data_IF_197433658904
#
_entry.id   IF_197433658904
#
_cell.length_a   1.000
_cell.length_b   1.000
_cell.length_c   1.000
_cell.angle_alpha   90.00
_cell.angle_beta   90.00
_cell.angle_gamma   90.00
#
_symmetry.space_group_name_H-M   'P 1'
#
loop_
_entity.id
_entity.type
_entity.pdbx_description
1 polymer ?
#
# COMPACT_ATOMS: atom_id res chain seq x y z
N UNK A 1 17.14 23.17 -18.13
CA UNK A 1 15.39 23.64 -17.77
C UNK A 1 14.83 21.93 -17.57
N UNK A 2 15.03 21.76 -16.73
CA UNK A 2 14.21 20.67 -16.53
C UNK A 2 13.14 20.65 -15.98
N UNK A 3 11.93 20.21 -16.51
CA UNK A 3 10.48 20.83 -16.12
C UNK A 3 9.90 20.22 -14.94
N UNK A 4 9.28 21.49 -14.08
CA UNK A 4 8.48 21.73 -13.12
C UNK A 4 7.21 20.73 -13.62
N UNK A 5 6.78 20.31 -14.36
CA UNK A 5 5.68 19.24 -14.71
C UNK A 5 5.66 17.25 -14.36
N UNK A 6 6.72 17.33 -14.33
CA UNK A 6 6.85 15.64 -13.93
C UNK A 6 6.98 15.33 -12.51
N UNK A 7 6.51 16.36 -11.59
CA UNK A 7 6.73 16.36 -9.70
C UNK A 7 4.74 15.75 -9.50
N UNK A 8 3.85 16.35 -9.94
CA UNK A 8 2.58 15.78 -9.81
C UNK A 8 1.81 14.54 -9.59
N UNK A 9 3.07 13.29 -9.77
CA UNK A 9 2.81 11.87 -9.29
C UNK A 9 2.15 11.53 -7.99
N UNK A 10 1.30 10.79 -7.83
CA UNK A 10 0.91 9.60 -6.81
C UNK A 10 1.10 8.41 -6.96
N UNK A 11 1.89 7.68 -6.02
CA UNK A 11 2.49 6.23 -6.57
C UNK A 11 1.46 5.48 -5.29
N UNK A 12 0.80 4.42 -5.85
CA UNK A 12 -0.26 3.28 -5.41
C UNK A 12 0.17 2.54 -5.58
N UNK A 13 0.57 1.39 -3.99
CA UNK A 13 0.95 0.11 -4.06
C UNK A 13 -0.03 -0.35 -3.04
N UNK A 14 -1.20 -0.04 -2.53
CA UNK A 14 -2.42 -0.77 -2.17
C UNK A 14 -4.19 -0.38 -2.60
N UNK A 15 -4.29 0.01 -1.29
CA UNK A 15 -5.72 0.23 -1.90
C UNK A 15 -6.19 1.79 -2.53
N UNK A 16 -5.01 2.68 -2.79
CA UNK A 16 -5.04 3.86 -3.94
C UNK A 16 -4.81 3.35 -5.01
N UNK A 17 -4.27 1.94 -5.54
CA UNK A 17 -4.24 1.26 -7.04
C UNK A 17 -5.52 1.41 -7.66
N UNK A 18 -7.19 0.81 -6.49
CA UNK A 18 -8.56 0.11 -6.98
C UNK A 18 -9.32 1.80 -6.52
N UNK A 19 -9.11 2.31 -5.25
CA UNK A 19 -9.79 3.50 -4.85
C UNK A 19 -8.96 4.40 -4.15
N UNK A 20 -8.69 5.24 -5.58
CA UNK A 20 -7.96 6.39 -5.71
C UNK A 20 -8.41 7.49 -4.69
N UNK A 21 -9.25 7.77 -4.82
CA UNK A 21 -10.68 8.74 -4.20
C UNK A 21 -10.45 10.11 -4.21
N UNK A 22 -9.16 10.78 -5.52
CA UNK A 22 -9.30 11.73 -6.14
C UNK A 22 -8.99 11.87 -7.93
N UNK A 23 -9.09 13.11 -8.02
CA UNK A 23 -9.13 13.19 -9.35
C UNK A 23 -7.67 13.29 -10.87
N UNK A 24 -7.70 12.26 -11.35
CA UNK A 24 -6.58 12.02 -11.86
C UNK A 24 -6.03 12.01 -13.39
N UNK A 25 -5.51 12.85 -13.89
CA UNK A 25 -5.29 12.90 -15.88
C UNK A 25 -5.28 11.40 -16.22
N UNK A 26 -3.92 11.12 -15.77
CA UNK A 26 -3.39 9.43 -16.01
C UNK A 26 -3.11 8.50 -15.15
N UNK A 27 -3.22 7.58 -15.44
CA UNK A 27 -3.34 5.87 -14.65
C UNK A 27 -2.32 5.17 -15.12
N UNK A 28 -1.14 4.91 -14.92
CA UNK A 28 -0.39 3.52 -15.69
C UNK A 28 0.27 3.04 -14.59
N UNK A 29 0.93 1.70 -14.78
CA UNK A 29 1.37 0.77 -13.99
C UNK A 29 2.82 1.45 -13.63
N UNK A 30 3.41 1.51 -12.62
CA UNK A 30 4.55 1.90 -12.42
C UNK A 30 5.20 1.07 -11.17
N UNK A 31 7.12 0.70 -11.60
CA UNK A 31 7.68 0.50 -10.47
C UNK A 31 8.29 1.42 -9.87
N UNK A 32 8.42 1.14 -8.59
CA UNK A 32 8.97 1.86 -7.45
C UNK A 32 10.57 0.94 -6.95
N UNK A 33 11.69 1.81 -7.54
CA UNK A 33 12.62 0.73 -6.65
C UNK A 33 13.57 1.59 -5.24
N UNK A 34 13.63 0.32 -4.78
CA UNK A 34 14.14 0.32 -3.28
C UNK A 34 12.81 -0.22 -2.17
N UNK A 35 11.83 -0.26 -2.62
CA UNK A 35 10.86 -0.92 -1.78
C UNK A 35 10.36 -1.77 -2.37
N UNK A 36 9.17 -2.10 -1.34
CA UNK A 36 8.49 -3.92 -1.05
C UNK A 36 7.14 -3.52 -0.64
N UNK A 37 6.13 -3.98 -0.94
CA UNK A 37 5.13 -4.31 -0.80
C UNK A 37 4.98 -5.46 0.66
N UNK A 38 4.76 -5.12 2.05
CA UNK A 38 4.71 -5.92 2.39
C UNK A 38 3.36 -6.23 3.71
N UNK A 39 2.92 -6.74 4.57
CA UNK A 39 1.81 -6.80 5.35
C UNK A 39 2.82 -6.66 6.82
N UNK A 40 3.22 -5.36 6.69
CA UNK A 40 4.28 -4.87 7.74
C UNK A 40 3.95 -4.08 8.54
N UNK A 41 2.66 -3.01 8.77
CA UNK A 41 1.94 -2.52 9.38
C UNK A 41 0.77 -3.37 10.44
N UNK A 42 0.88 -3.23 11.93
CA UNK A 42 -0.07 -3.24 13.06
C UNK A 42 -1.18 -2.30 12.88
N UNK A 43 -2.50 -2.85 12.03
CA UNK A 43 -3.59 -2.00 11.96
C UNK A 43 -4.46 -2.24 13.74
N UNK A 44 -4.54 -1.07 14.26
CA UNK A 44 -4.77 -0.80 15.43
C UNK A 44 -6.70 -0.32 15.70
N UNK A 45 -7.01 0.10 14.15
CA UNK A 45 -8.82 0.64 14.29
C UNK A 45 -9.24 -0.53 13.02
N UNK A 46 -9.04 -0.08 12.14
CA UNK A 46 -9.52 -0.51 10.85
C UNK A 46 -9.49 -1.94 10.59
N UNK A 47 -8.42 -2.64 10.86
CA UNK A 47 -8.32 -4.41 10.63
C UNK A 47 -7.95 -4.92 11.87
N UNK A 48 -8.10 -4.25 13.24
CA UNK A 48 -7.66 -4.62 14.63
C UNK A 48 -8.32 -3.60 15.24
N UNK A 49 -7.62 -3.78 16.52
CA UNK A 49 -7.60 -3.20 17.89
C UNK A 49 -6.19 -3.13 18.15
N UNK A 50 -5.87 -1.98 19.15
CA UNK A 50 -4.80 -2.31 20.16
C UNK A 50 -4.38 -3.23 20.91
N UNK A 51 -5.37 -3.99 21.48
CA UNK A 51 -5.32 -5.30 21.90
C UNK A 51 -5.37 -7.18 21.46
N UNK A 52 -6.08 -6.62 19.70
CA UNK A 52 -5.57 -7.59 19.07
C UNK A 52 -5.54 -6.73 17.37
N UNK A 53 -4.33 -6.31 17.19
CA UNK A 53 -3.98 -6.13 16.22
C UNK A 53 -3.75 -6.71 14.75
N UNK A 54 -4.72 -6.18 14.01
CA UNK A 54 -4.41 -6.75 12.16
C UNK A 54 -3.04 -6.61 11.73
N UNK A 55 -2.95 -6.61 10.28
CA UNK A 55 -2.21 -6.71 9.72
C UNK A 55 -2.61 -5.96 8.26
N UNK A 56 -2.06 -5.06 7.99
CA UNK A 56 -2.18 -3.62 6.48
C UNK A 56 -0.72 -3.88 5.94
N UNK A 57 -0.86 -3.66 4.90
CA UNK A 57 -0.04 -3.45 3.77
C UNK A 57 0.26 -2.05 4.52
N UNK A 58 2.02 -2.23 4.40
CA UNK A 58 2.89 -0.91 3.99
C UNK A 58 4.16 -1.10 2.63
N UNK A 59 4.34 0.12 2.39
CA UNK A 59 5.64 0.01 1.41
C UNK A 59 7.37 0.07 2.45
N UNK A 60 7.69 -1.20 2.29
CA UNK A 60 8.88 -1.15 3.19
C UNK A 60 10.13 -1.56 2.25
N UNK A 61 11.27 -1.09 3.01
CA UNK A 61 12.14 -1.00 2.28
C UNK A 61 12.57 -2.43 1.25
N UNK A 62 12.78 -2.72 0.26
CA UNK A 62 13.39 -3.54 -0.55
C UNK A 62 13.76 -3.61 -2.05
N UNK A 63 13.65 -4.82 -2.74
CA UNK A 63 13.81 -4.59 -4.11
C UNK A 63 13.13 -4.15 -5.03
N UNK A 64 12.38 -3.64 -5.07
CA UNK A 64 10.99 -3.13 -6.02
C UNK A 64 9.40 -3.66 -5.39
N UNK A 65 8.78 -2.66 -6.17
CA UNK A 65 7.28 -2.72 -6.48
C UNK A 65 6.53 -2.50 -7.30
N UNK A 66 5.37 -2.97 -7.70
CA UNK A 66 4.50 -2.70 -8.63
C UNK A 66 3.44 -2.76 -8.22
N UNK A 67 3.32 -0.88 -8.84
CA UNK A 67 1.69 -0.35 -8.59
C UNK A 67 1.45 0.10 -9.56
N UNK A 68 1.10 1.26 -9.45
CA UNK A 68 -0.13 2.25 -10.10
C UNK A 68 0.50 4.11 -9.81
N UNK A 69 0.97 4.28 -10.81
CA UNK A 69 1.32 5.74 -10.74
C UNK A 69 0.28 6.34 -11.80
N UNK A 70 -0.44 7.65 -10.87
CA UNK A 70 -1.39 9.08 -10.80
C UNK A 70 -0.71 10.22 -11.45
N UNK A 71 -1.08 10.78 -12.36
CA UNK A 71 -0.82 11.99 -12.79
C UNK A 71 -1.96 13.00 -12.14
N UNK A 72 -1.32 13.74 -11.56
CA UNK A 72 -2.69 15.22 -11.23
C UNK A 72 -2.03 16.10 -11.52
N UNK A 73 -3.09 16.85 -12.17
CA UNK A 73 -2.94 18.44 -12.67
C UNK A 73 -2.05 19.28 -11.55
N UNK A 74 -1.78 19.87 -11.88
CA UNK A 74 -1.10 21.23 -11.03
C UNK A 74 -2.65 21.64 -10.16
N UNK A 75 -3.42 22.00 -10.79
CA UNK A 75 -4.42 22.46 -10.00
C UNK A 75 -4.96 21.82 -9.10
N UNK A 76 -5.18 20.48 -9.37
CA UNK A 76 -6.19 19.69 -8.08
C UNK A 76 -5.02 18.97 -7.06
N UNK A 77 -3.53 19.26 -7.38
CA UNK A 77 -2.37 18.64 -6.65
C UNK A 77 -2.41 19.22 -4.69
N UNK A 78 -2.72 20.32 -4.84
CA UNK A 78 -3.07 20.66 -3.18
C UNK A 78 -4.28 19.91 -2.37
N UNK A 79 -5.23 20.11 -3.34
CA UNK A 79 -6.53 19.36 -3.10
C UNK A 79 -6.25 17.52 -3.04
N UNK A 80 -5.14 17.39 -3.62
CA UNK A 80 -5.13 15.90 -3.64
C UNK A 80 -4.00 15.71 -2.52
N UNK A 81 -3.20 16.16 -2.12
CA UNK A 81 -2.48 15.96 -1.41
C UNK A 81 -2.61 16.22 0.10
N UNK A 82 -3.83 17.28 0.63
CA UNK A 82 -4.23 17.00 1.55
C UNK A 82 -5.00 15.75 1.65
N UNK A 83 -6.16 15.13 1.04
CA UNK A 83 -6.86 14.18 1.16
C UNK A 83 -6.20 13.04 1.41
N UNK A 84 -4.91 12.53 0.89
CA UNK A 84 -3.85 11.80 0.82
C UNK A 84 -3.52 11.78 2.19
N UNK A 85 -2.75 12.94 2.84
CA UNK A 85 -2.54 12.91 4.35
C UNK A 85 -3.36 12.86 4.84
N UNK A 86 -5.01 13.33 5.16
CA UNK A 86 -5.54 12.91 6.02
C UNK A 86 -5.95 11.55 5.79
N UNK A 87 -5.92 11.25 4.69
CA UNK A 87 -6.56 9.18 4.57
C UNK A 87 -5.38 8.40 5.05
N UNK A 88 -3.65 8.74 5.07
CA UNK A 88 -2.37 7.85 5.30
C UNK A 88 -1.57 8.04 6.46
N UNK A 89 -1.64 9.67 7.20
CA UNK A 89 -1.40 10.19 7.87
C UNK A 89 -1.85 9.60 9.37
N UNK A 90 -2.71 9.41 9.59
CA UNK A 90 -4.04 9.67 10.75
C UNK A 90 -2.89 9.04 11.96
N UNK A 91 -1.93 8.00 11.92
CA UNK A 91 -1.06 7.62 12.82
C UNK A 91 -0.25 7.73 12.63
N UNK A 92 0.44 8.32 11.41
CA UNK A 92 1.85 8.61 11.35
C UNK A 92 2.98 7.66 11.25
N UNK A 93 2.35 6.06 11.18
CA UNK A 93 3.21 5.04 10.57
C UNK A 93 3.53 5.02 9.49
N UNK A 94 3.06 5.99 8.29
CA UNK A 94 3.66 6.07 7.12
C UNK A 94 4.55 7.52 7.20
N UNK A 95 5.10 7.88 6.32
CA UNK A 95 6.08 8.92 6.13
C UNK A 95 5.80 9.11 4.44
N UNK A 96 5.43 10.69 4.08
CA UNK A 96 5.12 11.02 2.68
C UNK A 96 6.84 11.30 2.37
N UNK A 97 6.89 10.21 1.01
CA UNK A 97 8.40 10.07 0.46
C UNK A 97 8.36 10.47 -1.12
N UNK A 98 9.34 11.60 -1.04
CA UNK A 98 9.37 11.49 -2.88
C UNK A 98 10.29 10.07 -3.59
N UNK A 99 9.32 9.23 -4.26
CA UNK A 99 9.86 8.17 -4.91
C UNK A 99 10.47 8.25 -6.19
N UNK A 100 11.38 7.56 -6.67
CA UNK A 100 11.78 7.44 -8.18
C UNK A 100 10.85 6.39 -8.66
N UNK A 101 9.96 6.62 -9.98
CA UNK A 101 9.00 5.44 -10.37
C UNK A 101 9.95 5.41 -11.93
N UNK A 102 9.72 3.99 -12.21
CA UNK A 102 9.57 3.84 -13.85
C UNK A 102 8.24 3.39 -14.06
N UNK A 103 7.80 4.39 -14.81
CA UNK A 103 6.24 3.82 -15.83
C UNK A 103 6.00 2.75 -16.90
N UNK A 104 4.90 2.29 -17.08
CA UNK A 104 4.47 1.02 -17.88
C UNK A 104 5.21 1.58 -18.95
N UNK A 105 5.25 2.47 -19.50
CA UNK A 105 5.34 3.51 -21.13
C UNK A 105 7.16 3.91 -21.00
N UNK A 106 7.81 3.39 -20.18
CA UNK A 106 8.93 3.68 -20.28
C UNK A 106 9.70 5.07 -19.76
N UNK A 107 8.83 5.72 -19.11
CA UNK A 107 9.61 6.92 -18.64
C UNK A 107 9.30 7.07 -16.99
N UNK A 108 10.48 7.71 -16.68
CA UNK A 108 10.70 7.96 -15.41
C UNK A 108 10.53 9.44 -14.67
N UNK A 109 9.83 8.95 -13.77
CA UNK A 109 8.77 10.41 -12.65
C UNK A 109 9.48 10.36 -11.85
N UNK A 110 9.21 11.77 -10.66
CA UNK A 110 9.12 11.80 -9.54
C UNK A 110 7.62 11.91 -8.98
N UNK A 111 7.61 11.17 -7.77
CA UNK A 111 5.89 10.97 -6.83
C UNK A 111 6.07 10.76 -6.09
N UNK A 112 4.95 11.30 -5.04
CA UNK A 112 4.95 10.78 -3.83
C UNK A 112 4.36 9.78 -3.42
N UNK A 113 4.58 8.98 -2.41
CA UNK A 113 4.09 7.85 -1.93
C UNK A 113 4.59 8.05 -0.40
N UNK A 114 3.49 7.14 0.19
CA UNK A 114 3.78 6.61 1.68
C UNK A 114 4.36 5.57 1.84
N UNK A 115 5.69 5.61 2.35
CA UNK A 115 6.58 4.52 3.16
C UNK A 115 6.42 4.50 4.38
N UNK A 116 6.02 2.64 4.81
CA UNK A 116 6.20 2.56 6.61
C UNK A 116 7.54 3.26 7.39
N UNK A 117 7.41 3.55 8.15
CA UNK A 117 8.60 4.37 9.03
C UNK A 117 8.78 3.27 10.28
N UNK A 118 10.03 2.72 9.90
CA UNK A 118 10.10 1.51 10.57
C UNK A 118 10.34 1.60 12.14
N UNK A 119 11.08 2.54 12.53
CA UNK A 119 10.81 3.04 14.32
C UNK A 119 9.49 3.35 14.72
N UNK A 120 8.27 3.50 13.89
CA UNK A 120 6.92 3.13 14.34
C UNK A 120 7.02 2.34 15.36
N UNK A 121 5.97 2.38 16.20
CA UNK A 121 5.54 1.33 17.43
C UNK A 121 4.56 0.70 16.10
N UNK A 122 4.06 0.73 15.16
CA UNK A 122 3.29 0.03 14.41
C UNK A 122 4.08 -0.78 13.15
N UNK A 123 5.00 -0.37 13.11
CA UNK A 123 6.09 -1.33 12.59
C UNK A 123 5.40 -2.81 13.20
N UNK A 124 5.54 -3.95 12.00
CA UNK A 124 5.68 -5.01 12.64
C UNK A 124 6.94 -5.89 12.04
N UNK A 125 7.67 -5.14 11.82
CA UNK A 125 8.97 -5.92 10.32
C UNK A 125 8.70 -7.01 9.38
N UNK A 126 9.62 -7.76 9.74
CA UNK A 126 9.75 -8.94 8.63
C UNK A 126 8.64 -10.06 9.33
N UNK A 127 7.42 -10.26 9.22
CA UNK A 127 6.40 -11.29 9.69
C UNK A 127 6.83 -12.36 8.62
N UNK A 128 6.70 -13.94 8.82
CA UNK A 128 6.64 -15.06 8.36
C UNK A 128 5.10 -14.96 7.70
N UNK A 129 5.24 -16.15 7.19
CA UNK A 129 3.51 -16.54 6.60
C UNK A 129 2.71 -16.88 7.46
N UNK A 130 3.36 -17.76 8.43
CA UNK A 130 2.60 -18.70 9.40
C UNK A 130 2.03 -17.49 10.22
N UNK A 131 2.95 -16.35 10.83
CA UNK A 131 2.38 -15.43 11.85
C UNK A 131 1.49 -14.69 10.97
N UNK A 132 1.23 -14.53 9.72
CA UNK A 132 0.59 -13.52 9.06
C UNK A 132 -0.89 -13.88 8.95
N UNK A 133 -0.41 -15.60 8.99
CA UNK A 133 -2.17 -16.24 8.62
C UNK A 133 -2.85 -16.29 10.20
N UNK A 134 -1.62 -16.72 11.30
CA UNK A 134 -2.47 -16.18 12.74
C UNK A 134 -3.05 -14.76 13.22
N UNK A 135 -2.38 -13.82 12.73
CA UNK A 135 -2.76 -12.75 12.94
C UNK A 135 -4.53 -12.46 12.77
N UNK A 136 -4.24 -12.63 10.71
CA UNK A 136 -4.96 -11.67 9.94
C UNK A 136 -6.30 -13.30 9.98
N UNK A 137 -6.23 -14.09 10.61
CA UNK A 137 -7.30 -14.93 10.89
C UNK A 137 -8.22 -14.37 11.83
N UNK A 138 -7.70 -14.11 12.93
CA UNK A 138 -8.69 -13.92 14.07
C UNK A 138 -8.62 -11.98 13.92
N UNK A 139 -7.90 -11.12 13.78
CA UNK A 139 -8.32 -9.86 13.76
C UNK A 139 -9.47 -9.26 13.45
N UNK A 140 -10.05 -8.29 14.19
CA UNK A 140 -11.12 -7.43 12.93
C UNK A 140 -11.19 -6.18 13.54
N UNK A 141 -11.81 -5.15 13.00
CA UNK A 141 -11.84 -3.81 13.23
C UNK A 141 -12.79 -2.64 12.87
N UNK A 142 -12.77 -1.83 12.62
CA UNK A 142 -13.76 -0.89 12.48
C UNK A 142 -14.29 -1.08 11.12
N UNK A 143 -13.72 -1.49 10.19
CA UNK A 143 -13.68 -2.00 8.59
C UNK A 143 -14.04 -3.24 8.44
N UNK A 144 -13.76 -3.83 9.36
CA UNK A 144 -14.48 -5.19 9.21
C UNK A 144 -13.20 -6.51 8.71
N UNK A 145 -13.63 -7.48 8.58
CA UNK A 145 -11.85 -8.60 9.09
C UNK A 145 -10.85 -8.19 8.40
N UNK A 146 -10.03 -8.75 9.02
CA UNK A 146 -8.67 -8.56 8.44
C UNK A 146 -8.18 -9.63 7.35
N UNK A 147 -8.89 -11.03 7.28
CA UNK A 147 -8.75 -12.51 6.72
C UNK A 147 -9.59 -11.22 5.15
N UNK A 148 -10.58 -10.56 4.98
CA UNK A 148 -11.43 -10.16 3.81
C UNK A 148 -10.53 -9.29 3.83
N UNK A 149 -9.70 -8.45 4.08
CA UNK A 149 -8.64 -7.36 3.81
C UNK A 149 -7.57 -8.24 2.77
N UNK A 150 -6.88 -8.95 3.73
CA UNK A 150 -5.97 -9.52 2.62
C UNK A 150 -6.35 -10.44 0.99
N UNK A 151 -7.64 -11.26 1.55
CA UNK A 151 -8.17 -11.83 0.38
C UNK A 151 -8.47 -10.82 -0.76
N UNK A 152 -8.89 -9.93 -0.28
CA UNK A 152 -9.73 -9.14 -1.31
C UNK A 152 -8.60 -8.28 -1.84
N UNK A 153 -7.56 -8.08 -1.33
CA UNK A 153 -6.23 -7.02 -1.51
C UNK A 153 -5.42 -8.15 -2.34
N UNK A 154 -5.32 -9.50 -2.48
CA UNK A 154 -4.93 -10.67 -3.55
C UNK A 154 -5.45 -10.42 -4.84
N UNK A 155 -6.75 -10.72 -4.32
CA UNK A 155 -7.93 -10.59 -5.58
C UNK A 155 -7.31 -9.07 -6.66
N UNK A 156 -7.65 -8.03 -6.12
CA UNK A 156 -7.57 -7.21 -6.78
C UNK A 156 -5.80 -6.64 -7.13
N UNK A 157 -4.87 -7.27 -6.99
CA UNK A 157 -3.29 -7.46 -7.14
C UNK A 157 -3.81 -8.39 -8.46
N UNK A 158 -4.40 -9.50 -8.36
CA UNK A 158 -4.41 -10.57 -9.01
C UNK A 158 -5.03 -9.96 -10.62
N UNK A 159 -5.79 -9.16 -10.49
CA UNK A 159 -7.01 -8.50 -11.52
C UNK A 159 -6.40 -7.65 -12.17
N UNK A 160 -5.30 -6.91 -11.42
CA UNK A 160 -4.22 -5.84 -12.20
C UNK A 160 -3.28 -6.58 -12.88
N UNK A 161 -2.89 -8.04 -13.23
CA UNK A 161 -1.97 -8.89 -13.28
C UNK A 161 -0.74 -8.66 -12.54
N UNK A 162 -0.47 -8.76 -11.28
CA UNK A 162 0.33 -8.08 -10.06
C UNK A 162 0.27 -9.70 -9.26
N UNK A 163 1.72 -10.30 -9.34
CA UNK A 163 1.54 -11.03 -8.58
C UNK A 163 2.29 -11.25 -7.57
N UNK A 164 1.78 -11.33 -6.22
CA UNK A 164 2.69 -10.95 -5.29
C UNK A 164 2.55 -12.57 -4.59
N UNK A 165 3.70 -13.85 -4.48
CA UNK A 165 3.75 -15.04 -4.11
C UNK A 165 3.46 -15.12 -2.42
N UNK A 166 4.13 -14.27 -2.05
CA UNK A 166 4.17 -14.17 -0.36
C UNK A 166 2.64 -13.88 0.27
N UNK A 167 1.73 -12.66 -0.35
CA UNK A 167 0.47 -12.69 -0.31
C UNK A 167 -0.75 -13.77 -0.32
N UNK A 168 -0.15 -14.63 -1.34
CA UNK A 168 -0.79 -15.66 -1.84
C UNK A 168 -0.59 -16.98 -0.82
N UNK A 169 0.48 -17.02 -0.41
CA UNK A 169 0.79 -17.83 0.78
C UNK A 169 0.17 -17.41 1.69
N UNK A 170 -0.07 -16.36 2.24
CA UNK A 170 -0.81 -16.01 3.35
C UNK A 170 -2.12 -16.48 2.79
N UNK A 171 -2.93 -16.38 2.43
CA UNK A 171 -3.91 -16.24 1.82
C UNK A 171 -4.06 -18.03 1.65
N UNK A 172 -3.52 -19.02 0.94
CA UNK A 172 -3.50 -20.27 1.25
C UNK A 172 -3.68 -21.01 2.36
N UNK A 173 -2.43 -20.21 3.39
CA UNK A 173 -3.10 -21.23 4.80
C UNK A 173 -4.12 -20.17 5.35
N UNK A 174 -4.63 -19.29 5.53
CA UNK A 174 -5.77 -19.10 5.91
C UNK A 174 -6.91 -20.02 5.19
N UNK A 175 -7.45 -20.85 4.03
CA UNK A 175 -7.90 -21.37 3.74
C UNK A 175 -7.69 -22.56 4.08
N UNK A 176 -6.67 -23.08 4.49
CA UNK A 176 -6.29 -24.38 5.48
C UNK A 176 -6.96 -24.29 6.55
N UNK A 177 -6.83 -23.18 7.50
CA UNK A 177 -7.32 -23.54 8.63
C UNK A 177 -8.71 -23.21 9.36
N UNK A 178 -9.38 -22.70 7.81
CA UNK A 178 -10.77 -22.80 7.97
C UNK A 178 -11.68 -23.88 8.04
N UNK A 179 -10.87 -25.18 7.78
CA UNK A 179 -11.07 -26.72 7.58
C UNK A 179 -10.68 -27.35 8.87
#
# INVERSE_FOLDING_TARGET
MTSDMDEFWVFGYGSLMWNPGFVHEERLGARAHGFRRSLCVRSFVHRGTEQAPGLVLGLDRGGSCHGVAFRVSPSSWPQTLDYLRARELVTMVYQEKTLRLQLSDGRRVLGVGYVVDRNHRQYAGAITVEEAVQVTAQASGQSGDNRAYVENTVEHLRSMGIRDHWLEQVVKGLNKSAL
#
